data_IF_624234943909
#
_entry.id   IF_624234943909
#
_cell.length_a   1.000
_cell.length_b   1.000
_cell.length_c   1.000
_cell.angle_alpha   90.00
_cell.angle_beta   90.00
_cell.angle_gamma   90.00
#
_symmetry.space_group_name_H-M   'P 1'
#
loop_
_entity.id
_entity.type
_entity.pdbx_description
1 polymer ?
#
# COMPACT_ATOMS: atom_id res chain seq x y z
N UNK A 1 -18.61 22.22 -28.52
CA UNK A 1 -18.62 21.01 -28.12
C UNK A 1 -17.45 20.90 -27.37
N UNK A 2 -17.80 20.91 -26.12
CA UNK A 2 -16.73 20.19 -24.91
C UNK A 2 -16.79 18.60 -25.45
N UNK A 3 -15.38 18.43 -25.37
CA UNK A 3 -15.14 17.10 -25.03
C UNK A 3 -15.21 16.64 -23.54
N UNK A 4 -16.19 15.65 -23.49
CA UNK A 4 -16.20 15.57 -22.06
C UNK A 4 -14.71 14.43 -22.11
N UNK A 5 -13.66 14.70 -21.35
CA UNK A 5 -12.41 14.47 -21.41
C UNK A 5 -12.89 13.15 -20.16
N UNK A 6 -12.63 11.64 -20.58
CA UNK A 6 -12.50 10.75 -19.29
C UNK A 6 -11.72 11.21 -18.34
N UNK A 7 -12.50 11.06 -17.03
CA UNK A 7 -11.30 11.33 -16.02
C UNK A 7 -10.48 10.16 -16.18
N UNK A 8 -8.62 10.69 -15.51
CA UNK A 8 -8.04 10.37 -15.86
C UNK A 8 -7.91 9.18 -14.38
N UNK A 9 -7.93 7.65 -15.11
CA UNK A 9 -7.61 7.06 -13.44
C UNK A 9 -6.30 6.07 -13.73
N UNK A 10 -5.78 5.59 -12.47
CA UNK A 10 -4.82 4.56 -12.59
C UNK A 10 -4.92 3.43 -13.24
N UNK A 11 -3.96 2.89 -13.77
CA UNK A 11 -3.76 1.46 -14.35
C UNK A 11 -4.38 0.58 -13.65
N UNK A 12 -4.53 -0.42 -13.70
CA UNK A 12 -5.02 -1.78 -13.12
C UNK A 12 -4.34 -2.74 -13.00
N UNK A 13 -3.87 -3.62 -12.28
CA UNK A 13 -2.61 -4.78 -12.33
C UNK A 13 -3.47 -6.12 -11.73
N UNK A 14 -3.58 -6.98 -12.13
CA UNK A 14 -4.74 -8.20 -11.53
C UNK A 14 -3.86 -9.11 -10.91
N UNK A 15 -3.94 -9.30 -9.99
CA UNK A 15 -2.61 -10.88 -9.14
C UNK A 15 -3.73 -11.56 -8.62
N UNK A 16 -5.25 -11.49 -8.44
CA UNK A 16 -5.82 -12.65 -8.20
C UNK A 16 -5.94 -13.75 -8.77
N UNK A 17 -5.26 -13.78 -10.13
CA UNK A 17 -5.43 -14.97 -10.66
C UNK A 17 -4.52 -16.01 -10.38
N UNK A 18 -4.81 -17.12 -10.01
CA UNK A 18 -4.06 -18.48 -9.37
C UNK A 18 -3.21 -18.94 -9.77
N UNK A 19 -2.39 -18.23 -11.17
CA UNK A 19 -1.81 -18.83 -12.31
C UNK A 19 -0.81 -17.72 -12.83
N UNK A 20 -0.35 -16.88 -11.39
CA UNK A 20 1.43 -15.77 -12.20
C UNK A 20 2.42 -16.29 -11.85
N UNK A 21 2.69 -17.30 -12.34
CA UNK A 21 3.56 -18.29 -12.56
C UNK A 21 4.81 -17.53 -13.60
N UNK A 22 5.76 -17.26 -13.15
CA UNK A 22 7.40 -16.56 -13.55
C UNK A 22 7.65 -17.27 -14.88
N UNK A 23 7.04 -16.33 -16.04
CA UNK A 23 7.94 -16.86 -17.31
C UNK A 23 6.44 -17.31 -18.32
N UNK A 24 5.08 -17.18 -17.90
CA UNK A 24 3.94 -17.21 -18.11
C UNK A 24 3.51 -15.99 -18.87
N UNK A 25 2.94 -16.24 -19.99
CA UNK A 25 2.38 -15.17 -20.50
C UNK A 25 1.77 -13.78 -20.09
N UNK A 26 0.75 -14.11 -19.04
CA UNK A 26 0.05 -13.64 -17.83
C UNK A 26 1.25 -12.91 -16.97
N UNK A 27 2.47 -13.52 -16.66
CA UNK A 27 3.33 -13.15 -15.87
C UNK A 27 3.88 -11.69 -16.21
N UNK A 28 4.48 -12.08 -17.91
CA UNK A 28 4.83 -11.13 -18.85
C UNK A 28 4.20 -9.68 -19.09
N UNK A 29 2.98 -10.12 -19.67
CA UNK A 29 1.56 -8.69 -19.34
C UNK A 29 1.88 -8.37 -17.87
N UNK A 30 1.91 -8.16 -16.66
CA UNK A 30 1.51 -8.31 -15.80
C UNK A 30 3.02 -7.47 -15.52
N UNK A 31 4.25 -7.90 -15.20
CA UNK A 31 5.53 -7.59 -15.26
C UNK A 31 5.55 -6.36 -16.11
N UNK A 32 5.00 -6.06 -17.26
CA UNK A 32 5.27 -5.15 -18.36
C UNK A 32 4.43 -4.30 -17.30
N UNK A 33 2.95 -3.97 -16.88
CA UNK A 33 2.32 -3.00 -16.25
C UNK A 33 2.50 -2.52 -14.96
N UNK A 34 3.61 -3.22 -14.12
CA UNK A 34 4.47 -3.07 -12.74
C UNK A 34 5.81 -2.67 -13.25
N UNK A 35 6.43 -2.65 -14.67
CA UNK A 35 7.18 -1.76 -14.97
C UNK A 35 6.90 -0.20 -15.49
N UNK A 36 5.83 -0.58 -16.51
CA UNK A 36 5.77 1.23 -16.67
C UNK A 36 4.77 1.84 -15.65
N UNK A 37 3.75 1.13 -15.63
CA UNK A 37 2.85 2.21 -14.53
C UNK A 37 3.18 3.41 -13.93
N UNK A 38 4.44 2.77 -12.83
CA UNK A 38 5.08 3.64 -11.74
C UNK A 38 5.81 4.83 -12.77
N UNK A 39 6.39 4.64 -14.04
CA UNK A 39 6.88 5.44 -14.85
C UNK A 39 5.83 6.89 -15.24
N UNK A 40 4.81 6.26 -15.27
CA UNK A 40 3.90 7.27 -16.72
C UNK A 40 2.98 8.06 -15.08
N UNK A 41 2.04 7.33 -14.53
CA UNK A 41 1.71 7.47 -13.53
C UNK A 41 1.88 7.58 -12.24
N UNK A 42 2.79 6.93 -12.14
CA UNK A 42 3.60 6.53 -10.24
C UNK A 42 3.08 5.32 -9.60
N UNK A 43 1.98 5.11 -9.92
CA UNK A 43 1.50 3.85 -9.36
C UNK A 43 0.67 3.30 -9.96
N UNK A 44 -0.09 2.56 -9.18
CA UNK A 44 -1.13 1.63 -9.93
C UNK A 44 -2.10 1.17 -8.62
N UNK A 45 -3.33 0.32 -9.42
CA UNK A 45 -3.92 -0.23 -8.86
C UNK A 45 -3.47 -2.00 -8.84
N UNK A 46 -3.46 -2.32 -7.46
CA UNK A 46 -3.27 -3.90 -7.33
C UNK A 46 -4.52 -4.44 -6.89
N UNK A 47 -5.00 -5.57 -7.88
CA UNK A 47 -6.38 -6.02 -7.31
C UNK A 47 -5.67 -7.58 -6.77
N UNK A 48 -5.38 -7.86 -5.65
CA UNK A 48 -4.98 -8.77 -5.16
C UNK A 48 -6.06 -9.42 -3.96
N UNK A 49 -6.93 -10.53 -4.38
CA UNK A 49 -7.55 -11.10 -3.52
C UNK A 49 -7.00 -12.55 -3.90
N UNK A 50 -6.88 -13.30 -2.41
CA UNK A 50 -6.47 -14.67 -2.74
C UNK A 50 -7.49 -15.35 -2.22
N UNK A 51 -8.83 -15.95 -2.85
CA UNK A 51 -9.41 -16.93 -2.68
C UNK A 51 -8.87 -18.06 -1.55
N UNK A 52 -8.88 -17.81 -0.05
CA UNK A 52 -7.99 -18.64 0.28
C UNK A 52 -8.19 -20.46 0.00
N UNK A 53 -7.52 -20.96 -0.09
CA UNK A 53 -7.47 -22.74 -0.12
C UNK A 53 -8.27 -23.31 1.12
N UNK A 54 -9.78 -23.13 0.51
CA UNK A 54 -10.68 -23.81 1.96
C UNK A 54 -11.01 -22.67 3.05
N UNK A 55 -12.16 -22.17 2.58
CA UNK A 55 -12.92 -21.46 3.78
C UNK A 55 -12.28 -20.42 4.40
N UNK A 56 -12.54 -18.73 3.60
CA UNK A 56 -12.95 -17.73 4.17
C UNK A 56 -11.92 -16.71 3.62
N UNK A 57 -11.76 -15.80 2.46
CA UNK A 57 -11.62 -14.19 2.45
C UNK A 57 -12.63 -14.00 2.29
N UNK A 58 -13.40 -13.55 3.52
CA UNK A 58 -14.49 -12.85 3.28
C UNK A 58 -14.70 -11.65 3.08
N UNK A 59 -15.55 -10.84 2.24
CA UNK A 59 -15.92 -9.43 2.71
C UNK A 59 -15.41 -8.60 4.41
N UNK A 60 -15.21 -9.82 5.10
CA UNK A 60 -15.58 -9.49 6.59
C UNK A 60 -13.63 -8.90 6.91
N UNK A 61 -12.79 -9.28 5.97
CA UNK A 61 -11.20 -9.21 6.36
C UNK A 61 -11.30 -7.33 6.24
N UNK A 62 -11.80 -6.69 5.41
CA UNK A 62 -11.69 -4.95 4.80
C UNK A 62 -12.23 -4.24 6.49
N UNK A 63 -14.05 -5.25 6.61
CA UNK A 63 -14.44 -4.16 8.25
C UNK A 63 -13.44 -5.20 9.14
N UNK A 64 -12.83 -6.48 9.40
CA UNK A 64 -12.05 -6.32 10.42
C UNK A 64 -10.50 -5.98 10.57
N UNK A 65 -10.27 -5.24 9.78
CA UNK A 65 -8.73 -4.47 9.76
C UNK A 65 -9.36 -3.01 9.91
N UNK A 66 -9.74 -2.10 9.32
CA UNK A 66 -10.09 -1.21 9.75
C UNK A 66 -11.16 -1.08 11.03
N UNK A 67 -11.96 -2.01 11.76
CA UNK A 67 -12.31 -2.02 12.90
C UNK A 67 -11.29 -2.19 14.04
N UNK A 68 -10.67 -2.97 13.67
CA UNK A 68 -8.90 -3.19 14.64
C UNK A 68 -8.30 -2.05 14.32
N UNK A 69 -8.00 -1.48 13.09
CA UNK A 69 -7.07 -0.09 13.17
C UNK A 69 -7.61 1.17 13.82
N UNK A 70 -8.93 1.29 14.33
CA UNK A 70 -9.50 2.47 15.18
C UNK A 70 -9.07 2.23 16.23
N UNK A 71 -9.40 0.56 17.30
CA UNK A 71 -8.75 0.56 18.46
C UNK A 71 -8.10 1.40 18.91
N UNK A 72 -6.27 1.33 18.50
CA UNK A 72 -5.56 2.10 19.15
C UNK A 72 -5.79 3.68 19.30
N UNK A 73 -6.47 4.29 17.91
CA UNK A 73 -6.96 6.01 18.27
C UNK A 73 -7.84 5.92 19.62
N UNK A 74 -8.33 4.91 19.86
CA UNK A 74 -9.49 5.02 20.73
C UNK A 74 -8.83 4.43 22.49
N UNK A 75 -7.55 4.16 22.48
CA UNK A 75 -6.40 4.23 23.76
C UNK A 75 -6.38 5.68 24.34
N UNK A 76 -6.20 6.20 25.75
CA UNK A 76 -5.78 7.29 26.26
C UNK A 76 -4.70 7.92 25.59
N UNK A 77 -5.04 9.21 26.21
CA UNK A 77 -3.72 10.01 25.87
C UNK A 77 -2.34 9.63 25.74
N UNK A 78 -1.85 9.32 27.23
CA UNK A 78 -1.18 9.34 27.25
C UNK A 78 -0.13 7.74 26.66
N UNK A 79 -1.05 6.34 26.76
CA UNK A 79 -0.62 6.05 25.70
C UNK A 79 -0.28 5.70 24.58
N UNK A 80 -1.34 6.74 23.99
CA UNK A 80 -0.79 7.19 22.65
C UNK A 80 -0.05 8.81 22.39
N UNK A 81 0.45 9.21 23.24
CA UNK A 81 2.18 10.19 23.70
C UNK A 81 3.15 9.46 23.71
N UNK A 82 3.06 8.08 23.98
CA UNK A 82 4.36 6.77 23.90
C UNK A 82 4.25 6.42 22.85
N UNK A 83 3.56 6.34 21.35
CA UNK A 83 3.51 5.65 20.49
C UNK A 83 3.10 6.90 19.45
N UNK A 84 3.93 7.85 19.41
CA UNK A 84 3.48 8.87 18.55
C UNK A 84 3.74 8.32 17.04
N UNK A 85 4.39 7.69 16.42
CA UNK A 85 3.93 6.81 15.35
C UNK A 85 3.36 5.44 15.36
N UNK A 86 2.43 5.46 15.30
CA UNK A 86 1.05 4.00 15.33
C UNK A 86 1.54 2.97 14.27
N UNK A 87 3.07 2.40 14.30
CA UNK A 87 3.87 1.51 13.21
C UNK A 87 4.53 0.51 13.72
N UNK A 88 4.62 -0.24 13.08
CA UNK A 88 5.37 -1.34 13.57
C UNK A 88 6.34 -2.06 12.63
N UNK A 89 7.53 -2.13 12.52
CA UNK A 89 9.09 -2.48 12.25
C UNK A 89 8.76 -4.04 12.24
N UNK A 90 9.18 -4.72 11.08
CA UNK A 90 9.06 -6.18 10.99
C UNK A 90 7.57 -6.38 11.20
N UNK A 91 6.55 -6.30 10.91
CA UNK A 91 5.51 -6.15 10.71
C UNK A 91 4.76 -7.98 10.59
N UNK A 92 5.85 -8.23 9.51
CA UNK A 92 6.18 -9.65 9.30
C UNK A 92 6.52 -11.11 10.07
N UNK A 93 7.28 -9.94 11.40
CA UNK A 93 7.59 -11.18 12.66
C UNK A 93 6.15 -10.78 13.43
N UNK A 94 5.85 -11.97 13.96
CA UNK A 94 5.18 -12.30 15.06
C UNK A 94 5.26 -11.69 16.44
N UNK A 95 6.67 -11.56 17.24
CA UNK A 95 7.20 -10.94 18.32
C UNK A 95 7.38 -9.41 18.12
N UNK A 96 7.07 -8.55 16.83
CA UNK A 96 7.13 -7.29 16.58
C UNK A 96 6.21 -7.31 16.96
N UNK A 97 5.12 -7.81 16.08
CA UNK A 97 3.75 -7.14 16.64
C UNK A 97 2.98 -7.64 18.34
N UNK A 98 3.49 -8.53 18.90
CA UNK A 98 3.50 -9.07 20.21
C UNK A 98 4.00 -7.99 20.92
N UNK A 99 5.11 -7.36 20.44
CA UNK A 99 5.87 -6.19 21.30
C UNK A 99 4.98 -5.07 21.34
N UNK A 100 4.30 -4.26 20.08
CA UNK A 100 3.33 -3.55 19.74
C UNK A 100 2.31 -3.58 20.90
N UNK A 101 1.40 -4.94 20.54
CA UNK A 101 0.44 -4.97 21.39
C UNK A 101 1.07 -4.61 23.00
N UNK A 102 1.93 -5.74 23.82
CA UNK A 102 2.20 -5.57 24.98
C UNK A 102 2.48 -3.68 25.68
N UNK A 103 2.65 -3.34 24.55
CA UNK A 103 2.81 -1.84 24.74
C UNK A 103 1.52 -0.65 24.70
N UNK A 104 0.44 -1.25 23.89
CA UNK A 104 -0.82 -0.62 23.95
C UNK A 104 -1.29 -0.97 24.84
N UNK A 105 -1.74 -2.13 25.00
CA UNK A 105 -3.01 -2.86 25.61
C UNK A 105 -2.43 -3.85 26.91
N UNK A 106 -2.21 -3.39 28.58
CA UNK A 106 -1.44 -3.92 29.17
C UNK A 106 -2.62 -5.36 29.97
N UNK A 107 -3.70 -5.60 29.07
CA UNK A 107 -4.28 -6.65 29.34
C UNK A 107 -4.45 -7.63 28.29
N UNK A 108 -3.62 -7.71 27.39
CA UNK A 108 -3.04 -8.29 25.92
C UNK A 108 -4.54 -8.07 24.97
N UNK A 109 -4.29 -7.85 23.40
CA UNK A 109 -5.27 -7.79 22.64
C UNK A 109 -5.21 -9.06 21.20
N UNK A 110 -5.41 -10.28 21.53
CA UNK A 110 -5.52 -11.09 20.69
C UNK A 110 -5.91 -10.99 19.12
N UNK A 111 -7.00 -10.72 19.68
CA UNK A 111 -8.23 -10.26 18.25
C UNK A 111 -7.13 -9.28 17.01
N UNK A 112 -6.75 -8.02 17.99
CA UNK A 112 -6.04 -7.48 16.65
C UNK A 112 -4.53 -7.87 16.73
N UNK A 113 -3.90 -8.66 17.57
CA UNK A 113 -2.49 -9.15 16.79
C UNK A 113 -2.67 -10.22 15.80
N UNK A 114 -4.06 -10.71 15.71
CA UNK A 114 -4.10 -11.98 14.43
C UNK A 114 -4.48 -11.25 13.22
N UNK A 115 -5.14 -10.26 13.49
CA UNK A 115 -5.60 -8.86 12.54
C UNK A 115 -4.73 -8.68 11.70
N UNK A 116 -3.95 -7.90 12.63
CA UNK A 116 -2.55 -7.16 11.65
C UNK A 116 -1.27 -8.07 11.35
N UNK A 117 -1.43 -9.21 12.00
CA UNK A 117 -0.49 -10.39 11.36
C UNK A 117 -1.18 -10.68 9.98
N UNK A 118 -1.74 -11.20 10.14
CA UNK A 118 -3.20 -12.06 8.77
C UNK A 118 -3.06 -11.07 7.50
N UNK A 119 -3.33 -9.73 8.46
CA UNK A 119 -3.30 -8.95 7.17
C UNK A 119 -1.71 -8.47 6.71
N UNK A 120 -0.60 -8.27 7.58
CA UNK A 120 0.56 -8.10 6.91
C UNK A 120 0.97 -9.29 6.40
N UNK A 121 1.17 -10.71 6.43
CA UNK A 121 1.31 -11.88 5.64
C UNK A 121 0.82 -11.99 4.38
N UNK A 122 -0.43 -11.37 4.27
CA UNK A 122 -1.12 -11.33 2.73
C UNK A 122 -0.21 -9.89 1.91
N UNK A 123 -0.46 -8.86 2.47
CA UNK A 123 0.56 -7.55 2.00
C UNK A 123 1.98 -7.79 1.33
N UNK A 124 2.77 -8.80 2.68
CA UNK A 124 3.90 -8.55 2.37
C UNK A 124 4.22 -9.69 0.89
N UNK A 125 3.56 -10.48 0.77
CA UNK A 125 3.46 -11.68 -0.26
C UNK A 125 3.50 -10.75 -1.68
N UNK A 126 2.10 -9.99 -1.72
CA UNK A 126 2.10 -9.25 -2.94
C UNK A 126 3.02 -8.14 -2.82
N UNK A 127 3.60 -7.92 -2.13
CA UNK A 127 5.06 -7.60 -2.35
C UNK A 127 5.99 -7.95 -2.82
N UNK A 128 6.30 -9.08 -2.54
CA UNK A 128 7.40 -9.76 -2.92
C UNK A 128 7.04 -10.18 -4.24
N UNK A 129 5.75 -10.61 -5.14
CA UNK A 129 5.14 -11.05 -6.33
C UNK A 129 5.74 -9.44 -6.90
N UNK A 130 5.52 -8.39 -6.55
CA UNK A 130 5.88 -7.27 -6.85
C UNK A 130 6.99 -6.68 -7.03
N UNK A 131 8.40 -7.10 -6.26
CA UNK A 131 9.67 -6.99 -6.23
C UNK A 131 10.13 -7.80 -6.97
N UNK A 132 9.57 -8.92 -7.27
CA UNK A 132 10.13 -9.90 -8.17
C UNK A 132 9.63 -9.73 -9.83
N UNK A 133 8.48 -9.23 -9.93
CA UNK A 133 8.56 -8.85 -11.12
C UNK A 133 9.64 -7.35 -11.34
N UNK A 134 9.88 -6.29 -10.83
CA UNK A 134 10.47 -5.18 -10.55
C UNK A 134 12.10 -5.64 -11.04
N UNK A 135 12.44 -6.71 -10.18
CA UNK A 135 13.85 -7.14 -10.56
C UNK A 135 14.03 -8.06 -11.61
N UNK A 136 13.20 -8.75 -12.38
CA UNK A 136 13.06 -9.37 -13.24
C UNK A 136 12.84 -8.20 -14.52
N UNK A 137 12.35 -7.31 -14.54
CA UNK A 137 12.38 -6.39 -15.65
C UNK A 137 13.15 -5.27 -15.74
N UNK A 138 14.10 -5.67 -14.36
CA UNK A 138 15.61 -5.09 -14.92
C UNK A 138 17.25 -6.21 -14.87
N UNK A 139 16.40 -7.14 -15.35
CA UNK A 139 17.34 -8.13 -15.26
C UNK A 139 18.18 -8.99 -13.94
N UNK A 140 17.82 -8.38 -13.15
CA UNK A 140 18.47 -8.50 -11.59
C UNK A 140 17.88 -9.77 -10.85
N UNK A 141 16.81 -10.46 -11.33
CA UNK A 141 16.41 -11.75 -10.50
C UNK A 141 17.04 -12.64 -9.94
N UNK A 142 18.71 -13.38 -10.26
CA UNK A 142 19.26 -13.53 -9.45
C UNK A 142 19.49 -13.07 -7.95
N UNK A 143 19.64 -12.20 -7.78
CA UNK A 143 19.25 -11.25 -6.31
C UNK A 143 17.81 -11.14 -5.59
N UNK A 144 16.75 -11.26 -6.25
CA UNK A 144 15.53 -11.52 -5.59
C UNK A 144 15.59 -12.48 -3.62
N UNK A 145 16.01 -13.16 -4.15
CA UNK A 145 16.59 -14.02 -2.52
C UNK A 145 16.97 -13.06 -1.31
N UNK A 146 18.43 -12.71 -2.37
CA UNK A 146 18.96 -11.69 -1.07
C UNK A 146 18.34 -10.22 -0.74
N UNK A 147 17.86 -9.73 -1.93
CA UNK A 147 16.93 -8.69 -1.53
C UNK A 147 15.69 -8.82 -0.72
N UNK A 148 15.15 -10.29 -0.68
CA UNK A 148 14.08 -10.36 0.56
C UNK A 148 14.44 -10.65 1.78
N UNK A 149 15.49 -11.31 1.95
CA UNK A 149 16.60 -11.42 3.26
C UNK A 149 16.72 -9.98 3.88
N UNK A 150 17.16 -8.86 3.27
CA UNK A 150 17.78 -7.60 3.66
C UNK A 150 16.46 -6.83 3.39
N UNK A 151 15.11 -7.21 2.81
CA UNK A 151 13.73 -6.14 3.02
C UNK A 151 13.00 -6.25 4.97
N UNK A 152 12.83 -5.06 5.22
CA UNK A 152 12.32 -5.00 6.13
C UNK A 152 11.07 -4.29 6.05
N UNK A 153 9.73 -4.85 6.93
CA UNK A 153 8.65 -4.46 6.32
C UNK A 153 7.97 -2.97 7.36
N UNK A 154 7.79 -1.98 7.07
CA UNK A 154 6.84 -1.08 8.03
C UNK A 154 5.55 -0.73 7.35
N UNK A 155 4.95 -1.53 8.69
CA UNK A 155 3.39 -1.13 8.68
C UNK A 155 3.00 0.31 9.55
N UNK A 156 2.35 1.49 9.07
CA UNK A 156 1.81 2.29 9.46
C UNK A 156 0.48 2.70 8.89
N UNK A 157 0.00 2.82 10.61
CA UNK A 157 -1.39 2.85 10.74
C UNK A 157 -1.69 4.44 10.77
N UNK A 158 -2.45 4.90 9.85
CA UNK A 158 -2.85 6.75 9.82
C UNK A 158 -4.16 6.74 9.81
N UNK A 159 -4.78 7.71 10.53
CA UNK A 159 -5.99 8.34 10.78
C UNK A 159 -5.66 9.81 10.65
N UNK A 160 -6.95 9.93 9.44
CA UNK A 160 -7.31 11.03 9.43
C UNK A 160 -8.50 11.44 9.83
N UNK A 161 -8.33 12.67 10.55
CA UNK A 161 -9.46 13.68 11.16
C UNK A 161 -10.82 13.69 9.84
N UNK A 162 -11.88 14.03 10.02
CA UNK A 162 -12.70 14.09 8.90
C UNK A 162 -12.22 16.17 8.82
N UNK A 163 -13.06 16.90 8.04
CA UNK A 163 -12.42 18.50 7.68
C UNK A 163 -13.37 18.80 8.90
N UNK A 164 -13.18 20.18 9.46
CA UNK A 164 -13.56 21.01 10.48
C UNK A 164 -14.61 22.13 9.85
N UNK A 165 -14.13 22.35 8.67
CA UNK A 165 -14.77 23.52 7.73
C UNK A 165 -15.02 22.67 6.53
N UNK A 166 -15.98 23.72 5.44
CA UNK A 166 -15.93 23.13 4.11
C UNK A 166 -14.41 23.68 3.37
N UNK A 167 -13.66 24.29 3.88
CA UNK A 167 -12.56 24.73 3.42
C UNK A 167 -11.67 23.55 3.11
N UNK A 168 -11.46 22.93 1.95
CA UNK A 168 -10.29 21.72 1.51
C UNK A 168 -9.30 22.18 1.81
N UNK A 169 -8.20 21.91 2.90
CA UNK A 169 -6.95 22.16 3.42
C UNK A 169 -5.94 20.79 2.90
N UNK A 170 -4.83 21.08 2.49
CA UNK A 170 -4.06 19.91 2.07
C UNK A 170 -3.27 19.78 3.25
N UNK A 171 -3.38 18.84 3.39
CA UNK A 171 -3.15 17.59 5.05
C UNK A 171 -1.54 17.09 5.14
N UNK A 172 -1.28 16.54 3.63
CA UNK A 172 0.24 16.28 3.70
C UNK A 172 0.83 17.22 2.23
N UNK A 173 1.61 17.39 2.24
CA UNK A 173 2.37 18.17 0.99
C UNK A 173 2.92 17.15 0.41
N UNK A 174 3.04 17.22 -1.29
CA UNK A 174 3.20 16.34 -2.15
C UNK A 174 5.29 16.39 -1.68
N UNK A 175 5.10 14.77 -1.81
CA UNK A 175 6.15 14.16 -1.20
C UNK A 175 6.02 12.75 -2.15
N UNK A 176 7.48 12.48 -1.79
CA UNK A 176 8.06 10.84 -2.40
C UNK A 176 7.77 9.55 -1.45
N UNK A 177 7.78 8.61 -1.21
CA UNK A 177 8.25 7.66 -0.38
C UNK A 177 9.86 7.82 0.09
N UNK A 178 10.48 6.84 0.51
CA UNK A 178 11.77 6.55 0.81
C UNK A 178 12.48 5.39 0.18
N UNK A 179 10.95 4.36 0.43
CA UNK A 179 11.12 3.19 0.46
C UNK A 179 11.06 2.27 -1.24
N UNK A 180 11.70 1.17 -1.39
CA UNK A 180 11.23 1.07 -3.04
C UNK A 180 9.68 0.67 -3.29
N UNK A 181 9.13 -0.27 -1.84
CA UNK A 181 7.94 -0.37 -2.59
C UNK A 181 6.74 0.20 -1.75
N UNK A 182 5.98 1.13 -1.72
CA UNK A 182 4.45 1.07 -0.64
C UNK A 182 3.16 1.04 -1.34
N UNK A 183 2.61 0.09 -0.38
CA UNK A 183 1.26 -0.64 -0.59
C UNK A 183 0.34 0.13 0.25
N UNK A 184 -0.08 0.78 -0.26
CA UNK A 184 -1.61 1.39 0.49
C UNK A 184 -2.88 1.04 0.56
N UNK A 185 -3.60 0.71 1.71
CA UNK A 185 -4.95 0.33 1.95
C UNK A 185 -5.90 1.31 2.33
N UNK A 186 -7.00 1.88 1.30
CA UNK A 186 -7.92 2.42 1.31
C UNK A 186 -8.72 2.21 2.65
N UNK A 187 -9.35 3.26 3.58
CA UNK A 187 -11.04 2.83 3.88
C UNK A 187 -12.06 3.61 3.05
N UNK A 188 -12.04 3.85 1.31
CA UNK A 188 -12.61 4.22 0.81
C UNK A 188 -13.16 5.57 0.99
N UNK A 189 -12.51 6.19 1.89
CA UNK A 189 -12.25 8.03 1.92
C UNK A 189 -11.31 8.11 1.16
N UNK A 190 -12.25 9.42 0.06
CA UNK A 190 -11.88 10.50 -0.33
C UNK A 190 -10.45 11.27 -0.08
N UNK A 191 -9.89 11.34 -0.57
CA UNK A 191 -8.52 12.83 -0.42
C UNK A 191 -6.88 12.35 -0.68
N UNK A 192 -6.58 11.20 -1.23
CA UNK A 192 -5.35 10.46 -1.88
C UNK A 192 -5.17 11.16 -3.83
N UNK A 193 -4.09 11.77 -3.78
CA UNK A 193 -3.83 12.56 -4.64
C UNK A 193 -2.60 11.87 -5.49
N UNK A 194 -2.32 11.43 -6.88
CA UNK A 194 -1.11 10.80 -6.99
C UNK A 194 -0.58 11.88 -8.63
N UNK A 195 0.57 12.22 -8.72
CA UNK A 195 0.93 13.00 -9.60
C UNK A 195 1.34 12.24 -11.22
N UNK A 196 1.15 12.19 -12.11
CA UNK A 196 1.79 11.65 -13.45
C UNK A 196 2.96 11.97 -13.47
N UNK A 197 3.82 11.72 -14.81
CA UNK A 197 4.55 12.13 -15.24
C UNK A 197 4.38 13.33 -15.90
N UNK A 198 3.51 14.00 -16.75
CA UNK A 198 3.18 14.68 -17.31
C UNK A 198 2.34 16.11 -16.07
N UNK A 199 2.96 15.79 -14.72
CA UNK A 199 2.47 17.02 -13.82
C UNK A 199 0.79 16.87 -14.00
N UNK A 200 -0.24 16.07 -14.07
CA UNK A 200 -1.32 16.06 -13.60
C UNK A 200 -1.87 15.29 -12.80
N UNK A 201 -3.09 15.53 -12.02
CA UNK A 201 -3.47 15.27 -10.79
C UNK A 201 -4.34 13.99 -10.61
N UNK A 202 -4.22 12.95 -10.72
CA UNK A 202 -5.43 11.69 -10.33
C UNK A 202 -5.56 11.41 -9.09
N UNK A 203 -7.10 11.28 -8.94
CA UNK A 203 -7.62 11.20 -7.65
C UNK A 203 -7.71 9.80 -7.90
N UNK A 204 -7.50 9.15 -6.52
CA UNK A 204 -6.80 7.26 -6.45
C UNK A 204 -8.15 7.32 -5.61
N UNK A 205 -9.16 6.30 -6.06
CA UNK A 205 -10.22 5.86 -5.58
C UNK A 205 -10.19 3.78 -5.68
N UNK A 206 -9.55 3.48 -5.27
CA UNK A 206 -9.63 2.17 -5.41
C UNK A 206 -10.41 1.25 -5.00
N UNK A 207 -10.73 0.68 -5.66
CA UNK A 207 -11.92 -0.22 -5.04
C UNK A 207 -11.90 -0.99 -3.56
N UNK A 208 -12.72 -1.83 -3.01
CA UNK A 208 -12.63 -2.18 -1.48
C UNK A 208 -11.84 -3.16 -1.28
N UNK A 209 -11.08 -4.00 -2.84
CA UNK A 209 -10.41 -5.38 -2.98
C UNK A 209 -9.47 -4.94 -3.34
N UNK A 210 -8.68 -3.86 -3.87
CA UNK A 210 -7.48 -3.47 -4.44
C UNK A 210 -6.51 -2.39 -3.43
N UNK A 211 -5.36 -2.50 -3.68
CA UNK A 211 -4.30 -1.60 -2.86
C UNK A 211 -3.80 -0.64 -3.89
N UNK A 212 -3.26 0.79 -3.70
CA UNK A 212 -2.45 1.52 -4.34
C UNK A 212 -0.89 0.95 -4.12
N UNK A 213 -0.20 0.52 -5.11
CA UNK A 213 0.81 0.36 -4.94
C UNK A 213 1.85 1.32 -5.86
N UNK A 214 2.82 2.43 -5.42
CA UNK A 214 3.88 3.08 -5.77
C UNK A 214 5.46 2.33 -5.41
N UNK A 215 5.99 2.62 -6.49
CA UNK A 215 7.46 2.06 -6.39
C UNK A 215 8.40 3.28 -6.34
N UNK A 216 9.23 3.50 -5.50
CA UNK A 216 9.72 4.91 -5.48
C UNK A 216 10.63 5.14 -4.87
N UNK A 217 11.86 5.67 -4.28
CA UNK A 217 13.10 6.60 -4.60
C UNK A 217 14.10 5.72 -4.20
N UNK A 218 14.18 4.23 -3.93
CA UNK A 218 15.01 3.64 -3.56
C UNK A 218 15.35 2.82 -5.06
N UNK A 219 14.05 2.81 -5.57
CA UNK A 219 14.37 1.65 -7.09
C UNK A 219 15.08 2.61 -7.50
N UNK A 220 15.42 3.89 -7.67
CA UNK A 220 16.64 5.24 -8.56
C UNK A 220 17.31 4.77 -8.63
N UNK A 221 17.89 4.18 -7.29
CA UNK A 221 19.58 3.29 -7.80
C UNK A 221 20.02 2.30 -8.43
N UNK A 222 18.94 1.58 -8.48
CA UNK A 222 18.95 0.46 -9.91
C UNK A 222 18.50 0.75 -11.14
N UNK A 223 18.00 1.94 -11.49
CA UNK A 223 17.93 2.22 -12.70
C UNK A 223 18.23 3.41 -13.55
N UNK A 224 18.82 3.74 -14.56
CA UNK A 224 19.70 5.00 -14.98
C UNK A 224 18.20 6.14 -14.79
N UNK A 225 18.73 7.28 -14.96
CA UNK A 225 18.36 8.61 -14.98
C UNK A 225 17.03 9.36 -15.87
N UNK A 226 15.93 8.12 -16.42
CA UNK A 226 15.16 8.41 -17.27
C UNK A 226 13.49 8.51 -17.03
N UNK A 227 13.61 7.89 -14.97
CA UNK A 227 12.07 7.55 -15.01
C UNK A 227 11.68 8.66 -14.29
N UNK A 228 10.52 9.29 -14.69
CA UNK A 228 9.70 10.05 -13.34
C UNK A 228 8.96 9.77 -12.14
N UNK A 229 9.33 10.20 -11.01
CA UNK A 229 8.96 9.73 -10.11
C UNK A 229 7.96 10.79 -9.37
N UNK A 230 6.73 10.14 -9.20
CA UNK A 230 5.63 10.56 -9.32
C UNK A 230 5.35 11.33 -7.66
N UNK A 231 4.81 12.59 -7.03
CA UNK A 231 4.47 13.06 -6.10
C UNK A 231 2.88 12.13 -5.44
N UNK A 232 2.85 12.17 -4.58
CA UNK A 232 1.42 12.27 -3.81
C UNK A 232 1.30 13.65 -2.47
N UNK A 233 -0.16 13.94 -2.53
CA UNK A 233 -0.32 14.36 -1.68
C UNK A 233 -1.57 13.96 -1.12
N UNK A 234 -1.82 14.48 0.12
CA UNK A 234 -3.32 14.33 0.77
C UNK A 234 -3.91 15.85 0.34
N UNK A 235 -5.40 16.13 0.16
CA UNK A 235 -5.94 16.85 0.44
C UNK A 235 -7.27 16.50 1.40
N UNK A 236 -7.94 17.30 1.70
CA UNK A 236 -8.64 16.98 2.44
C UNK A 236 -10.25 17.14 1.52
N UNK A 237 -10.90 16.05 1.25
CA UNK A 237 -11.71 16.50 1.00
C UNK A 237 -13.05 15.74 1.64
N UNK A 238 -14.15 16.46 0.73
CA UNK A 238 -16.11 16.99 1.48
C UNK A 238 -16.91 15.56 1.47
N UNK A 239 -16.71 14.40 2.34
CA UNK A 239 -18.05 13.38 2.72
C UNK A 239 -17.13 12.20 2.33
#
# INVERSE_FOLDING_TARGET
>A
MGSSETPLKLPITDYSKQALTPGSKEWETVRTQVHNAPEEYGCFEALFYKVPPHNKAPPHIRKSIFQSMEEPYNLPLQTKLQNVSMGVDDVNIYEQVQRLINTLWPQENPSFCKTIQSFSEQVSELDQIIRRMILESLGLEKYFEEHLELTNYLLRMIKYKGPQTNETKLRLPAHTNKNIVTILYQNQVDGLEVQTKDGKWIYANPSSDSFITMIDLLYRKFVPDEIHWSRKCLRDEIY
#
